data_IF_056560099399
#
_entry.id   IF_056560099399
#
_cell.length_a   1.000
_cell.length_b   1.000
_cell.length_c   1.000
_cell.angle_alpha   90.00
_cell.angle_beta   90.00
_cell.angle_gamma   90.00
#
_symmetry.space_group_name_H-M   'P 1'
#
loop_
_entity.id
_entity.type
_entity.pdbx_description
1 polymer ?
#
# COMPACT_ATOMS: atom_id res chain seq x y z
N UNK A 1 19.16 22.87 -8.57
CA UNK A 1 17.90 22.48 -8.85
C UNK A 1 17.99 20.97 -9.19
N UNK A 2 16.71 20.60 -9.35
CA UNK A 2 17.09 19.44 -8.64
C UNK A 2 16.28 18.11 -9.89
N UNK A 3 16.63 17.20 -10.87
CA UNK A 3 16.32 16.53 -11.94
C UNK A 3 15.33 15.41 -11.79
N UNK A 4 14.13 15.15 -12.25
CA UNK A 4 13.32 14.45 -12.12
C UNK A 4 12.86 13.72 -13.72
N UNK A 5 13.03 12.18 -13.04
CA UNK A 5 12.43 11.76 -14.45
C UNK A 5 10.95 10.61 -13.96
N UNK A 6 10.44 10.84 -15.20
CA UNK A 6 8.80 10.35 -15.08
C UNK A 6 8.76 9.05 -15.91
N UNK A 7 8.92 7.94 -15.37
CA UNK A 7 8.38 6.55 -15.52
C UNK A 7 6.73 6.17 -16.39
N UNK A 8 6.51 5.97 -17.57
CA UNK A 8 5.37 5.85 -17.26
C UNK A 8 4.37 7.31 -17.60
N UNK A 9 2.96 7.56 -17.74
CA UNK A 9 2.34 8.71 -17.46
C UNK A 9 1.88 9.18 -16.21
N UNK A 10 2.54 9.64 -15.69
CA UNK A 10 2.44 10.27 -14.02
C UNK A 10 1.33 11.51 -14.34
N UNK A 11 0.12 11.29 -13.61
CA UNK A 11 -1.10 12.86 -13.44
C UNK A 11 -0.33 13.80 -13.31
N UNK A 12 -0.91 14.79 -14.29
CA UNK A 12 -0.31 16.24 -14.00
C UNK A 12 -0.47 16.95 -12.75
N UNK A 13 -1.82 16.52 -11.84
CA UNK A 13 -1.83 17.08 -10.53
C UNK A 13 -0.90 16.59 -9.74
N UNK A 14 -0.17 15.71 -9.75
CA UNK A 14 1.29 15.23 -9.24
C UNK A 14 2.34 15.73 -9.82
N UNK A 15 2.53 16.11 -11.07
CA UNK A 15 4.15 16.64 -11.38
C UNK A 15 3.80 18.34 -11.44
N UNK A 16 2.19 18.98 -10.89
CA UNK A 16 2.29 20.03 -10.78
C UNK A 16 2.56 20.58 -9.88
N UNK A 17 3.09 20.00 -8.69
CA UNK A 17 3.08 20.19 -7.43
C UNK A 17 5.06 20.43 -7.34
N UNK A 18 5.80 19.66 -8.05
CA UNK A 18 7.02 20.60 -8.65
C UNK A 18 7.37 21.96 -8.74
N UNK A 19 8.12 22.73 -8.09
CA UNK A 19 8.47 24.46 -7.97
C UNK A 19 9.46 24.38 -9.47
N UNK A 20 9.59 25.44 -9.37
CA UNK A 20 10.67 25.89 -10.75
C UNK A 20 12.20 25.52 -9.62
N UNK A 21 12.42 25.39 -8.77
CA UNK A 21 13.77 24.59 -8.36
C UNK A 21 13.94 22.65 -8.60
N UNK A 22 12.79 22.69 -9.96
CA UNK A 22 12.55 21.12 -10.26
C UNK A 22 12.86 21.44 -11.85
N UNK A 23 13.11 20.29 -12.43
CA UNK A 23 13.14 19.95 -13.79
C UNK A 23 13.40 18.36 -13.97
N UNK A 24 12.15 18.34 -15.54
CA UNK A 24 11.83 17.04 -16.03
C UNK A 24 12.90 16.63 -16.82
N UNK A 25 13.46 15.59 -16.95
CA UNK A 25 14.44 15.15 -17.29
C UNK A 25 14.06 13.33 -18.34
N UNK A 26 14.65 13.31 -19.67
CA UNK A 26 14.13 12.05 -20.18
C UNK A 26 14.62 11.04 -19.78
N UNK A 27 16.23 10.91 -19.35
CA UNK A 27 16.57 9.75 -19.01
C UNK A 27 17.00 9.66 -17.09
N UNK A 28 16.85 8.35 -16.67
CA UNK A 28 17.01 7.75 -15.22
C UNK A 28 18.35 8.32 -14.62
N UNK A 29 19.61 8.33 -15.74
CA UNK A 29 20.92 8.74 -15.48
C UNK A 29 21.01 10.07 -15.22
N UNK A 30 20.56 10.97 -15.62
CA UNK A 30 20.69 12.34 -15.17
C UNK A 30 19.69 12.91 -14.16
N UNK A 31 18.76 11.54 -14.03
CA UNK A 31 18.31 12.12 -12.69
C UNK A 31 18.38 11.92 -11.07
N UNK A 32 17.88 13.39 -10.10
CA UNK A 32 17.87 13.09 -8.80
C UNK A 32 16.84 12.10 -8.20
N UNK A 33 15.87 11.81 -8.71
CA UNK A 33 14.96 11.36 -8.85
C UNK A 33 14.15 10.74 -10.02
N UNK A 34 12.98 9.77 -9.45
CA UNK A 34 12.31 8.95 -10.49
C UNK A 34 10.92 9.09 -9.92
N UNK A 35 9.86 9.37 -10.19
CA UNK A 35 8.66 8.38 -10.24
C UNK A 35 7.93 7.66 -11.04
N UNK A 36 7.83 6.45 -10.57
CA UNK A 36 6.91 5.15 -11.29
C UNK A 36 5.89 4.86 -10.97
N UNK A 37 5.13 4.16 -12.04
CA UNK A 37 3.59 4.02 -12.17
C UNK A 37 3.56 2.19 -11.76
N UNK A 38 3.69 1.63 -12.84
CA UNK A 38 3.72 0.44 -13.43
C UNK A 38 5.31 -0.11 -14.13
N UNK A 39 5.60 0.32 -14.70
CA UNK A 39 6.56 -0.02 -15.43
C UNK A 39 7.56 -0.69 -14.63
N UNK A 40 8.41 -2.12 -14.69
CA UNK A 40 9.26 -2.89 -14.39
C UNK A 40 10.44 -2.40 -14.41
N UNK A 41 11.27 -2.27 -13.44
CA UNK A 41 12.36 -1.56 -13.09
C UNK A 41 13.72 -2.45 -12.60
N UNK A 42 13.22 -3.87 -12.80
CA UNK A 42 14.19 -5.16 -12.27
C UNK A 42 15.04 -5.04 -13.67
N UNK A 43 14.81 -4.44 -14.97
CA UNK A 43 15.37 -5.09 -16.20
C UNK A 43 15.97 -3.84 -16.38
N UNK A 44 16.11 -2.46 -15.60
CA UNK A 44 16.75 -0.93 -15.91
C UNK A 44 18.05 -1.11 -14.63
N UNK A 45 19.04 -0.92 -15.79
CA UNK A 45 19.94 -0.08 -14.70
C UNK A 45 20.04 1.28 -13.97
N UNK A 46 20.02 0.97 -12.58
CA UNK A 46 19.51 2.05 -11.55
C UNK A 46 21.44 3.01 -11.19
N UNK A 47 20.94 3.99 -11.79
CA UNK A 47 22.15 4.93 -11.84
C UNK A 47 22.80 5.23 -10.09
N UNK A 48 24.23 4.92 -10.14
CA UNK A 48 24.60 5.38 -8.68
C UNK A 48 24.18 6.45 -8.01
N UNK A 49 24.11 7.52 -9.40
CA UNK A 49 23.63 9.07 -8.54
C UNK A 49 22.53 9.14 -8.33
N UNK A 50 21.48 8.13 -8.23
CA UNK A 50 20.29 8.45 -7.91
C UNK A 50 19.31 8.14 -6.79
N UNK A 51 19.36 9.40 -6.30
CA UNK A 51 18.94 9.66 -4.52
C UNK A 51 17.57 8.74 -4.68
N UNK A 52 16.50 8.73 -5.18
CA UNK A 52 15.02 8.14 -4.67
C UNK A 52 13.99 7.71 -5.89
N UNK A 53 13.78 6.69 -5.95
CA UNK A 53 12.89 6.32 -6.83
C UNK A 53 11.38 6.35 -5.90
N UNK A 54 10.06 7.22 -6.74
CA UNK A 54 8.70 7.32 -5.81
C UNK A 54 7.63 6.11 -6.68
N UNK A 55 7.26 5.31 -6.16
CA UNK A 55 6.03 4.93 -6.73
C UNK A 55 4.75 5.58 -6.87
N UNK A 56 4.06 5.66 -7.36
CA UNK A 56 2.70 6.29 -7.87
C UNK A 56 1.77 5.30 -7.54
N UNK A 57 1.64 4.85 -6.04
CA UNK A 57 0.97 3.55 -6.10
C UNK A 57 1.43 2.62 -4.55
N UNK A 58 0.53 1.56 -3.76
CA UNK A 58 0.94 1.24 -2.89
C UNK A 58 2.04 0.33 -2.61
N UNK A 59 1.63 -0.87 -4.04
CA UNK A 59 2.17 -2.07 -4.26
C UNK A 59 4.11 -1.67 -5.02
N UNK A 60 4.89 -2.17 -4.57
CA UNK A 60 6.42 -2.20 -5.24
C UNK A 60 6.83 -3.64 -5.84
N UNK A 61 6.36 -4.20 -6.32
CA UNK A 61 6.93 -5.31 -6.87
C UNK A 61 7.73 -5.86 -8.05
N UNK A 62 7.55 -4.21 -8.79
CA UNK A 62 8.04 -3.50 -9.93
C UNK A 62 9.31 -2.95 -9.82
N UNK A 63 9.89 -2.82 -8.35
CA UNK A 63 10.80 -2.09 -8.27
C UNK A 63 12.10 -2.86 -7.08
N UNK A 64 13.56 -3.36 -8.17
CA UNK A 64 14.39 -3.72 -7.25
C UNK A 64 14.80 -3.25 -5.92
N UNK A 65 13.88 -3.33 -4.80
CA UNK A 65 14.37 -2.90 -3.65
C UNK A 65 15.46 -3.39 -2.98
N UNK A 66 16.08 -4.44 -2.82
CA UNK A 66 17.11 -4.63 -2.30
C UNK A 66 18.18 -4.04 -2.73
N UNK A 67 18.62 -3.99 -4.45
CA UNK A 67 19.57 -3.24 -5.23
C UNK A 67 19.33 -1.95 -4.46
N UNK A 68 18.54 -1.11 -4.81
CA UNK A 68 18.21 -0.11 -4.31
C UNK A 68 18.87 0.56 -2.93
N UNK A 69 18.63 -0.20 -1.58
CA UNK A 69 19.10 -0.19 -0.70
C UNK A 69 20.51 -0.46 -0.40
N UNK A 70 21.10 -1.45 -1.02
CA UNK A 70 22.39 -1.73 -1.24
C UNK A 70 23.13 -0.42 -1.79
N UNK A 71 22.66 0.22 -2.84
CA UNK A 71 23.21 1.64 -3.42
C UNK A 71 22.79 3.03 -2.57
N UNK A 72 22.17 2.74 -1.75
CA UNK A 72 21.42 3.95 -0.64
C UNK A 72 20.61 4.76 -1.41
N UNK A 73 19.54 4.00 -2.83
CA UNK A 73 18.59 4.76 -3.22
C UNK A 73 17.32 4.28 -2.28
N UNK A 74 16.93 5.61 -2.00
CA UNK A 74 15.48 5.29 -1.46
C UNK A 74 14.51 5.02 -2.13
N UNK A 75 13.18 4.15 -1.73
CA UNK A 75 12.32 3.79 -2.43
C UNK A 75 10.84 3.93 -1.59
N UNK A 76 10.19 4.62 -1.98
CA UNK A 76 9.06 5.29 -1.60
C UNK A 76 7.96 4.65 -2.51
N UNK A 77 7.00 4.41 -1.57
CA UNK A 77 5.50 4.21 -1.95
C UNK A 77 4.72 5.34 -1.61
N UNK A 78 2.99 5.25 -1.87
CA UNK A 78 1.95 6.06 -1.50
C UNK A 78 0.78 5.28 -0.73
N UNK A 79 1.14 4.75 0.25
CA UNK A 79 0.33 4.14 1.41
C UNK A 79 -0.74 4.44 1.75
N UNK A 80 -2.50 4.32 1.61
CA UNK A 80 -3.44 5.11 1.25
C UNK A 80 -3.72 6.24 0.40
N UNK A 81 -3.05 6.48 -0.76
CA UNK A 81 -3.48 7.64 -0.82
C UNK A 81 -4.74 7.01 -2.37
N UNK A 82 -4.78 5.72 -2.48
CA UNK A 82 -6.00 5.12 -3.25
C UNK A 82 -6.91 4.42 -2.58
N UNK A 83 -7.08 4.53 -1.18
CA UNK A 83 -7.82 3.75 0.05
C UNK A 83 -9.22 4.33 -0.26
N UNK A 84 -9.62 5.48 -0.79
CA UNK A 84 -10.85 5.33 -0.59
C UNK A 84 -11.54 4.72 -2.08
N UNK A 85 -10.52 4.22 -3.28
CA UNK A 85 -11.41 3.77 -4.69
C UNK A 85 -11.31 1.95 -3.98
N UNK A 86 -10.40 1.84 -3.39
CA UNK A 86 -10.45 0.44 -2.99
C UNK A 86 -11.35 0.29 -1.72
N UNK A 87 -12.15 1.12 -0.93
CA UNK A 87 -12.82 1.05 -0.13
C UNK A 87 -14.17 0.90 -0.80
N UNK A 88 -14.50 1.42 -2.44
CA UNK A 88 -15.41 1.78 -3.07
C UNK A 88 -15.76 0.46 -4.11
N UNK A 89 -14.86 -0.61 -4.01
CA UNK A 89 -14.66 -1.19 -4.98
C UNK A 89 -15.33 -2.78 -3.72
N UNK A 90 -14.61 -2.73 -3.11
CA UNK A 90 -15.35 -3.19 -1.36
C UNK A 90 -16.85 -3.42 -1.35
N UNK A 91 -17.57 -2.15 -1.54
CA UNK A 91 -18.81 -1.65 -1.34
C UNK A 91 -19.82 -2.19 -2.71
N UNK A 92 -18.91 -2.45 -3.66
CA UNK A 92 -19.45 -2.79 -5.11
C UNK A 92 -18.99 -4.13 -5.17
N UNK A 93 -18.17 -4.92 -4.79
CA UNK A 93 -18.34 -6.15 -3.89
C UNK A 93 -19.12 -6.80 -3.01
N UNK A 94 -19.59 -5.91 -2.28
CA UNK A 94 -20.92 -6.59 -1.20
C UNK A 94 -21.93 -6.63 -1.76
N UNK A 95 -22.00 -5.73 -2.09
CA UNK A 95 -23.50 -5.44 -3.09
C UNK A 95 -23.65 -6.53 -4.06
N UNK A 96 -22.35 -6.62 -4.99
CA UNK A 96 -22.35 -7.77 -6.06
C UNK A 96 -22.98 -9.44 -5.24
N UNK A 97 -21.73 -9.71 -4.26
CA UNK A 97 -21.72 -10.99 -3.47
C UNK A 97 -23.45 -10.81 -2.99
N UNK A 98 -24.29 -9.82 -2.42
CA UNK A 98 -25.33 -9.68 -1.79
C UNK A 98 -26.50 -10.47 -2.49
N UNK A 99 -26.43 -10.31 -3.93
CA UNK A 99 -27.42 -10.68 -4.52
C UNK A 99 -26.96 -11.06 -5.81
N UNK A 100 -27.28 -11.59 -6.86
CA UNK A 100 -27.21 -12.35 -8.12
C UNK A 100 -26.93 -11.07 -9.40
N UNK A 101 -26.44 -10.03 -9.41
CA UNK A 101 -26.55 -8.69 -10.02
C UNK A 101 -26.17 -8.97 -11.61
N UNK A 102 -25.03 -9.56 -11.60
CA UNK A 102 -24.39 -9.74 -12.77
C UNK A 102 -25.40 -11.25 -13.68
N UNK A 103 -25.65 -12.27 -12.78
CA UNK A 103 -26.26 -13.19 -13.44
C UNK A 103 -27.77 -12.88 -13.92
N UNK A 104 -28.51 -11.70 -13.65
CA UNK A 104 -29.47 -11.19 -13.88
C UNK A 104 -29.37 -10.37 -15.07
N UNK A 105 -27.68 -9.65 -14.59
CA UNK A 105 -27.82 -8.61 -16.33
C UNK A 105 -27.36 -9.71 -17.89
N UNK A 106 -26.78 -11.12 -17.14
CA UNK A 106 -26.28 -11.77 -18.48
C UNK A 106 -27.61 -12.11 -18.97
N UNK A 107 -28.75 -12.65 -17.84
CA UNK A 107 -30.33 -13.12 -18.41
C UNK A 107 -30.93 -12.60 -19.16
N UNK A 108 -30.98 -11.17 -18.63
CA UNK A 108 -31.65 -9.86 -19.66
C UNK A 108 -31.24 -10.12 -20.95
N UNK A 109 -29.37 -9.62 -20.88
CA UNK A 109 -29.22 -9.42 -22.14
C UNK A 109 -29.30 -10.84 -23.22
N UNK A 110 -29.52 -11.93 -22.65
CA UNK A 110 -29.72 -13.35 -23.53
C UNK A 110 -31.08 -13.34 -24.11
N UNK A 111 -32.24 -12.74 -23.34
CA UNK A 111 -33.38 -12.48 -23.93
C UNK A 111 -33.87 -11.77 -24.30
N UNK A 112 -32.23 -10.60 -24.90
CA UNK A 112 -32.86 -9.63 -25.72
C UNK A 112 -34.23 -9.31 -27.25
N UNK A 113 -34.38 -10.90 -27.69
CA UNK A 113 -35.60 -10.96 -28.69
C UNK A 113 -37.00 -11.29 -27.79
N UNK A 114 -36.76 -11.45 -26.52
CA UNK A 114 -38.01 -12.03 -26.17
C UNK A 114 -39.35 -10.63 -26.15
N UNK A 115 -40.48 -10.80 -27.08
CA UNK A 115 -40.98 -9.97 -27.02
C UNK A 115 -42.46 -9.49 -25.51
N UNK A 116 -41.81 -10.47 -24.69
CA UNK A 116 -42.95 -10.57 -23.56
C UNK A 116 -41.64 -10.55 -22.47
N UNK A 117 -40.73 -9.89 -22.53
CA UNK A 117 -39.16 -10.13 -21.67
C UNK A 117 -40.22 -9.21 -20.18
N UNK A 118 -40.78 -8.12 -20.04
CA UNK A 118 -41.78 -7.43 -19.27
C UNK A 118 -42.02 -8.43 -18.50
N UNK A 119 -43.13 -9.61 -18.71
CA UNK A 119 -43.38 -10.28 -18.16
C UNK A 119 -42.67 -11.62 -17.56
N UNK A 120 -41.83 -11.78 -18.24
CA UNK A 120 -40.59 -12.75 -18.45
C UNK A 120 -40.03 -12.53 -16.94
N UNK A 121 -39.50 -11.77 -17.06
CA UNK A 121 -38.12 -10.80 -16.16
C UNK A 121 -39.27 -11.18 -14.52
N UNK A 122 -40.17 -11.26 -14.89
CA UNK A 122 -41.21 -11.29 -13.38
C UNK A 122 -41.28 -12.73 -12.79
N UNK A 123 -40.98 -13.75 -13.90
CA UNK A 123 -41.30 -15.29 -13.10
C UNK A 123 -40.18 -15.96 -12.60
N UNK A 124 -39.00 -15.58 -13.38
CA UNK A 124 -37.26 -15.56 -13.02
C UNK A 124 -36.64 -14.83 -12.11
N UNK A 125 -36.94 -13.81 -11.79
CA UNK A 125 -36.63 -13.00 -10.66
C UNK A 125 -36.19 -13.29 -9.40
N UNK A 126 -37.01 -14.53 -8.96
CA UNK A 126 -36.40 -15.35 -7.85
C UNK A 126 -35.13 -15.62 -7.83
N UNK A 127 -34.67 -16.23 -9.05
CA UNK A 127 -33.44 -17.11 -9.15
C UNK A 127 -32.30 -15.79 -8.88
N UNK A 128 -32.85 -14.77 -8.58
CA UNK A 128 -31.45 -13.62 -8.38
C UNK A 128 -32.04 -13.10 -7.18
N UNK A 129 -32.70 -13.48 -6.82
CA UNK A 129 -32.86 -12.73 -5.22
C UNK A 129 -31.82 -13.40 -4.31
N UNK A 130 -31.44 -12.21 -3.32
CA UNK A 130 -30.60 -12.21 -2.74
C UNK A 130 -30.48 -11.81 -1.00
N UNK A 131 -29.96 -11.85 -0.16
CA UNK A 131 -30.21 -10.78 1.17
C UNK A 131 -29.34 -9.68 0.99
N UNK A 132 -30.40 -8.72 2.56
CA UNK A 132 -29.74 -7.31 2.56
C UNK A 132 -28.72 -7.40 3.45
N UNK A 133 -27.59 -6.66 3.63
CA UNK A 133 -26.41 -6.29 4.07
C UNK A 133 -26.79 -5.92 5.52
N UNK A 134 -28.18 -4.98 5.60
CA UNK A 134 -28.03 -4.68 6.71
C UNK A 134 -28.66 -5.28 7.94
N UNK A 135 -28.00 -5.21 9.20
CA UNK A 135 -28.18 -6.12 10.37
C UNK A 135 -27.51 -7.59 9.97
N UNK A 136 -26.49 -7.70 9.61
CA UNK A 136 -25.55 -8.25 8.85
C UNK A 136 -24.34 -7.95 9.51
N UNK A 137 -23.77 -9.38 9.79
CA UNK A 137 -22.08 -9.07 10.71
C UNK A 137 -21.15 -9.04 9.39
N UNK A 138 -20.04 -8.29 9.06
CA UNK A 138 -19.19 -8.27 8.41
C UNK A 138 -17.77 -7.90 9.65
N UNK A 139 -16.62 -8.80 9.03
CA UNK A 139 -15.46 -9.38 9.83
C UNK A 139 -14.37 -8.03 8.39
N UNK A 140 -13.96 -7.20 9.30
CA UNK A 140 -12.83 -6.60 9.15
C UNK A 140 -11.31 -6.39 9.37
N UNK A 141 -10.96 -7.61 7.95
CA UNK A 141 -9.01 -8.16 8.88
C UNK A 141 -8.18 -7.55 8.48
N UNK A 142 -7.71 -6.44 9.46
CA UNK A 142 -6.54 -5.20 8.80
C UNK A 142 -7.38 -4.06 9.00
N UNK A 143 -7.16 -2.83 10.17
CA UNK A 143 -7.94 -1.63 10.45
C UNK A 143 -7.00 -0.45 9.60
N UNK A 144 -5.98 -0.92 8.65
CA UNK A 144 -4.99 0.31 7.84
C UNK A 144 -5.69 1.44 7.16
N UNK A 145 -5.33 1.92 6.42
CA UNK A 145 -6.08 2.79 5.49
C UNK A 145 -7.30 2.35 5.01
N UNK A 146 -7.26 1.37 4.29
CA UNK A 146 -8.35 0.65 3.52
C UNK A 146 -9.20 0.46 4.71
N UNK A 147 -8.95 -0.17 5.52
CA UNK A 147 -10.02 -1.65 6.30
C UNK A 147 -10.40 -0.67 7.08
N UNK A 148 -10.17 0.40 7.76
CA UNK A 148 -10.87 1.63 8.40
C UNK A 148 -11.82 2.25 7.43
N UNK A 149 -11.53 2.80 6.54
CA UNK A 149 -12.60 3.38 5.28
C UNK A 149 -14.14 2.33 5.41
N UNK A 150 -13.39 0.63 4.43
CA UNK A 150 -14.27 0.11 4.74
C UNK A 150 -15.25 -0.49 5.97
N UNK A 151 -14.63 -0.08 7.03
CA UNK A 151 -15.48 -0.60 8.65
C UNK A 151 -16.58 0.55 8.93
N UNK A 152 -15.92 1.91 8.63
CA UNK A 152 -16.75 3.13 8.96
C UNK A 152 -17.94 2.50 7.97
N UNK A 153 -17.69 2.42 6.24
CA UNK A 153 -18.76 2.60 5.33
C UNK A 153 -20.11 1.60 5.48
N UNK A 154 -19.47 -0.12 6.34
CA UNK A 154 -20.07 -0.92 6.75
C UNK A 154 -21.29 -0.53 7.63
N UNK A 155 -20.84 0.32 8.33
CA UNK A 155 -21.46 0.40 9.90
C UNK A 155 -22.48 1.57 9.50
N UNK A 156 -22.13 2.52 8.11
CA UNK A 156 -23.21 3.17 7.68
C UNK A 156 -24.05 2.16 6.98
N UNK A 157 -23.92 1.56 6.31
CA UNK A 157 -24.67 0.48 5.76
C UNK A 157 -25.92 -0.09 6.80
N UNK A 158 -25.59 -0.48 7.96
CA UNK A 158 -26.23 -0.60 8.74
C UNK A 158 -25.75 -1.91 9.66
N UNK A 159 -24.59 -2.48 9.26
CA UNK A 159 -23.98 -3.55 9.29
C UNK A 159 -23.70 -3.31 10.85
N UNK A 160 -23.50 -4.77 11.11
CA UNK A 160 -22.29 -5.00 12.76
C UNK A 160 -21.21 -5.20 12.08
N UNK A 161 -20.07 -4.74 12.75
CA UNK A 161 -18.38 -4.69 12.32
C UNK A 161 -17.86 -5.23 13.16
N UNK A 162 -16.95 -6.36 13.06
CA UNK A 162 -16.22 -6.99 14.25
C UNK A 162 -14.63 -6.49 13.08
N UNK A 163 -14.14 -5.99 14.18
CA UNK A 163 -12.22 -5.04 13.49
C UNK A 163 -11.09 -6.22 13.87
N UNK A 164 -10.13 -7.14 13.03
CA UNK A 164 -8.88 -7.06 14.09
C UNK A 164 -8.13 -6.50 13.22
N UNK A 165 -7.17 -6.49 13.99
CA UNK A 165 -5.41 -5.86 13.83
C UNK A 165 -4.82 -5.95 14.94
N UNK A 166 -3.68 -7.00 14.78
CA UNK A 166 -2.78 -6.85 16.07
C UNK A 166 -1.56 -5.45 16.06
N UNK A 167 -1.44 -4.76 14.95
CA UNK A 167 -1.35 -3.91 15.02
C UNK A 167 -1.57 -2.08 14.71
N UNK A 168 -2.95 -2.12 15.06
CA UNK A 168 -3.65 -1.02 15.16
C UNK A 168 -2.99 0.40 15.72
N UNK A 169 -2.51 1.40 14.86
CA UNK A 169 -2.04 2.21 15.34
C UNK A 169 -3.03 3.17 16.28
N UNK A 170 -2.20 3.90 16.79
CA UNK A 170 -3.40 5.42 17.49
C UNK A 170 -4.12 5.82 16.59
N UNK A 171 -3.50 6.41 15.22
CA UNK A 171 -3.91 7.39 14.53
C UNK A 171 -5.34 6.87 13.82
N UNK A 172 -5.12 5.19 13.49
CA UNK A 172 -5.77 4.35 13.05
C UNK A 172 -7.07 4.34 14.07
N UNK A 173 -6.53 3.82 14.87
CA UNK A 173 -7.81 3.51 16.16
C UNK A 173 -8.62 5.63 16.16
N UNK A 174 -8.60 6.11 16.46
CA UNK A 174 -9.29 7.43 16.24
C UNK A 174 -9.80 7.66 15.17
N UNK A 175 -9.34 7.26 13.65
CA UNK A 175 -10.53 7.27 12.61
C UNK A 175 -11.70 6.31 12.85
N UNK A 176 -11.46 5.35 13.20
CA UNK A 176 -12.73 4.23 13.43
C UNK A 176 -14.22 4.94 14.00
N UNK A 177 -15.10 4.83 13.52
CA UNK A 177 -16.64 4.63 14.11
C UNK A 177 -16.64 3.72 15.54
N UNK A 178 -16.83 4.35 16.77
CA UNK A 178 -16.77 4.41 17.99
C UNK A 178 -17.46 2.64 17.86
N UNK A 179 -18.64 2.18 17.00
CA UNK A 179 -19.76 1.09 17.11
C UNK A 179 -18.49 0.11 16.18
N UNK A 180 -17.58 0.45 15.86
CA UNK A 180 -16.32 -0.83 15.45
C UNK A 180 -16.39 -1.60 16.35
N UNK A 181 -16.60 -3.17 16.53
CA UNK A 181 -16.15 -3.79 17.55
C UNK A 181 -14.77 -4.82 17.37
N UNK A 182 -14.37 -3.96 17.96
CA UNK A 182 -12.74 -4.34 18.07
C UNK A 182 -12.44 -6.27 18.77
N UNK A 183 -12.08 -7.08 18.17
CA UNK A 183 -11.71 -8.38 18.44
C UNK A 183 -10.44 -9.06 18.91
N UNK A 184 -10.12 -9.52 19.65
CA UNK A 184 -8.81 -9.63 19.74
C UNK A 184 -8.20 -11.28 19.06
N UNK A 185 -9.13 -12.34 18.79
CA UNK A 185 -8.99 -13.25 17.47
C UNK A 185 -9.76 -13.44 16.92
N UNK A 186 -8.81 -13.96 15.63
CA UNK A 186 -9.49 -13.95 13.95
C UNK A 186 -10.73 -14.74 14.22
N UNK A 187 -10.75 -16.12 15.56
CA UNK A 187 -11.59 -16.87 15.36
C UNK A 187 -13.17 -15.97 15.55
N UNK A 188 -12.88 -15.26 16.54
CA UNK A 188 -13.76 -14.19 16.33
C UNK A 188 -15.16 -14.06 15.25
N UNK A 189 -14.08 -13.32 14.04
CA UNK A 189 -14.70 -13.09 12.75
C UNK A 189 -14.98 -14.60 12.28
N UNK A 190 -14.51 -15.39 12.37
CA UNK A 190 -14.45 -16.25 11.17
C UNK A 190 -15.80 -17.17 12.26
N UNK A 191 -16.04 -17.37 13.31
CA UNK A 191 -17.57 -17.59 13.75
C UNK A 191 -18.45 -16.88 13.78
N UNK A 192 -18.30 -15.56 13.84
CA UNK A 192 -19.23 -14.63 13.86
C UNK A 192 -19.42 -13.92 12.43
N UNK A 193 -19.24 -13.85 11.55
CA UNK A 193 -19.23 -12.98 10.32
C UNK A 193 -19.92 -13.52 9.02
N UNK A 194 -21.06 -12.60 8.52
CA UNK A 194 -21.69 -13.04 7.62
C UNK A 194 -20.74 -12.83 6.53
N UNK A 195 -20.20 -11.95 6.63
CA UNK A 195 -19.17 -11.14 5.19
C UNK A 195 -17.52 -11.32 5.89
N UNK A 196 -16.50 -11.59 5.08
CA UNK A 196 -15.08 -11.56 5.49
C UNK A 196 -14.58 -10.89 4.72
N UNK A 197 -13.92 -9.59 4.67
CA UNK A 197 -12.93 -8.86 3.84
C UNK A 197 -11.88 -8.27 4.47
N UNK A 198 -10.41 -8.95 3.28
CA UNK A 198 -9.04 -8.83 3.52
C UNK A 198 -8.56 -7.61 3.06
N UNK A 199 -7.83 -6.60 4.38
CA UNK A 199 -6.70 -5.93 4.21
C UNK A 199 -5.54 -5.31 5.13
N UNK A 200 -4.86 -6.73 4.99
CA UNK A 200 -3.55 -6.94 5.09
C UNK A 200 -2.48 -7.15 3.92
N UNK A 201 -0.98 -7.35 4.15
CA UNK A 201 -0.14 -7.04 3.02
C UNK A 201 0.03 -8.47 3.28
N UNK A 202 0.51 -8.94 1.92
CA UNK A 202 1.42 -10.52 2.25
C UNK A 202 2.26 -10.80 3.05
N UNK A 203 2.93 -10.80 4.06
CA UNK A 203 4.18 -11.36 4.76
C UNK A 203 4.02 -12.75 5.14
N UNK A 204 5.34 -13.67 5.68
CA UNK A 204 4.73 -14.91 6.44
C UNK A 204 3.88 -15.10 7.01
N UNK A 205 3.71 -14.06 7.71
CA UNK A 205 2.43 -14.73 8.56
C UNK A 205 0.63 -14.48 8.40
N UNK A 206 0.74 -13.92 7.38
CA UNK A 206 -0.79 -13.62 6.31
C UNK A 206 -0.71 -14.43 4.96
N UNK A 207 0.04 -15.00 4.42
CA UNK A 207 0.32 -15.74 3.48
C UNK A 207 -0.57 -17.14 4.18
N UNK A 208 -1.59 -17.70 2.75
CA UNK A 208 -2.61 -18.41 3.23
C UNK A 208 -3.00 -18.47 4.87
N UNK A 209 -3.24 -16.88 5.19
CA UNK A 209 -4.44 -16.98 6.30
C UNK A 209 -5.60 -17.38 6.03
N UNK A 210 -6.55 -17.72 5.23
CA UNK A 210 -7.49 -18.00 4.95
C UNK A 210 -7.50 -19.59 4.41
N UNK A 211 -7.58 -20.33 5.41
CA UNK A 211 -6.83 -21.96 5.19
C UNK A 211 -8.81 -22.57 5.05
N UNK A 212 -7.99 -23.56 4.59
CA UNK A 212 -8.93 -24.91 5.42
C UNK A 212 -9.77 -25.06 6.44
N UNK A 213 -8.91 -24.96 7.72
CA UNK A 213 -9.12 -24.74 9.13
C UNK A 213 -10.11 -23.95 9.28
N UNK A 214 -9.40 -22.50 9.05
CA UNK A 214 -10.81 -21.28 9.16
C UNK A 214 -11.60 -21.53 7.90
N UNK A 215 -11.61 -21.95 7.12
CA UNK A 215 -12.73 -21.58 6.19
C UNK A 215 -13.92 -22.38 6.90
N UNK A 216 -13.26 -24.00 7.17
CA UNK A 216 -14.06 -24.75 7.84
C UNK A 216 -14.65 -24.12 9.52
N UNK A 217 -14.23 -23.20 10.18
CA UNK A 217 -14.51 -22.55 11.01
C UNK A 217 -15.64 -21.35 10.85
N UNK A 218 -15.71 -21.00 9.91
CA UNK A 218 -16.64 -19.56 9.34
C UNK A 218 -18.41 -20.33 8.81
N UNK A 219 -19.18 -19.27 9.02
CA UNK A 219 -20.47 -19.38 9.16
C UNK A 219 -20.72 -20.09 7.60
N UNK A 220 -21.88 -21.32 7.41
CA UNK A 220 -22.09 -21.78 6.28
C UNK A 220 -22.83 -20.31 5.39
N UNK A 221 -22.47 -20.41 4.35
CA UNK A 221 -22.94 -19.66 3.53
C UNK A 221 -22.12 -18.04 3.28
N UNK A 222 -21.05 -17.94 4.50
CA UNK A 222 -20.44 -16.85 4.37
C UNK A 222 -19.66 -16.57 2.86
N UNK A 223 -19.64 -14.89 2.35
CA UNK A 223 -19.06 -14.44 1.66
C UNK A 223 -17.36 -13.49 2.12
N UNK A 224 -16.74 -14.03 1.22
CA UNK A 224 -15.43 -13.44 1.18
C UNK A 224 -15.32 -12.43 0.01
N UNK A 225 -14.38 -10.81 0.53
CA UNK A 225 -13.97 -10.47 -0.14
C UNK A 225 -12.37 -10.07 -0.15
N UNK A 226 -12.35 -10.40 -1.19
CA UNK A 226 -10.38 -10.10 -1.59
C UNK A 226 -10.19 -9.48 -2.13
N UNK A 227 -10.01 -7.31 -1.79
CA UNK A 227 -9.17 -7.06 -2.97
C UNK A 227 -7.73 -6.14 -2.13
N UNK A 228 -7.04 -7.38 -1.37
CA UNK A 228 -5.68 -6.76 -1.11
C UNK A 228 -5.02 -7.73 -2.25
N UNK A 229 -4.60 -9.09 -1.64
CA UNK A 229 -3.54 -10.28 -2.37
C UNK A 229 -4.32 -11.72 -2.69
N UNK A 230 -3.83 -12.06 -3.74
CA UNK A 230 -4.70 -13.41 -3.65
C UNK A 230 -4.02 -14.56 -2.97
N UNK A 231 -2.53 -14.05 -2.40
CA UNK A 231 -1.82 -15.14 -1.79
C UNK A 231 -2.27 -15.12 -0.25
N UNK A 232 -3.40 -14.54 0.19
CA UNK A 232 -4.14 -14.48 1.44
C UNK A 232 -4.76 -15.64 1.62
N UNK A 233 -5.49 -16.30 0.83
CA UNK A 233 -6.23 -17.40 0.57
C UNK A 233 -5.41 -18.53 0.02
N UNK A 234 -5.87 -19.94 1.08
CA UNK A 234 -5.55 -21.00 0.23
C UNK A 234 -6.46 -21.17 -0.81
N UNK A 235 -6.34 -21.24 -2.41
CA UNK A 235 -6.92 -21.35 -3.32
C UNK A 235 -7.92 -22.52 -3.90
N UNK A 236 -6.84 -23.68 -2.92
CA UNK A 236 -7.73 -25.21 -3.28
C UNK A 236 -8.72 -25.17 -2.26
N UNK A 237 -8.50 -25.03 -1.20
CA UNK A 237 -9.40 -24.93 -0.03
C UNK A 237 -10.52 -23.98 0.02
N UNK A 238 -10.28 -23.02 -0.95
CA UNK A 238 -11.63 -22.00 -1.50
C UNK A 238 -12.49 -22.58 -2.50
N UNK A 239 -11.90 -23.06 -3.48
CA UNK A 239 -12.54 -24.00 -4.64
C UNK A 239 -13.21 -24.78 -4.06
N UNK A 240 -13.02 -26.02 -2.82
CA UNK A 240 -14.03 -26.69 -2.74
C UNK A 240 -14.70 -26.04 -1.40
N UNK A 241 -14.60 -25.01 -1.20
CA UNK A 241 -15.95 -24.39 -0.08
C UNK A 241 -17.18 -24.37 -1.00
N UNK A 242 -16.47 -23.15 -2.06
CA UNK A 242 -17.80 -22.67 -3.12
C UNK A 242 -18.14 -23.77 -3.51
N UNK A 243 -17.48 -25.04 -4.25
CA UNK A 243 -18.02 -26.12 -4.61
C UNK A 243 -19.06 -26.89 -4.09
N UNK A 244 -18.66 -27.08 -2.43
CA UNK A 244 -19.86 -27.37 -1.53
C UNK A 244 -21.10 -26.47 -1.25
N UNK A 245 -20.97 -25.17 -1.43
CA UNK A 245 -21.94 -24.11 -1.07
C UNK A 245 -21.35 -23.67 0.38
N UNK A 246 -20.57 -23.92 1.16
CA UNK A 246 -20.14 -23.51 2.43
C UNK A 246 -19.56 -22.06 2.26
N UNK A 247 -18.61 -21.69 1.44
CA UNK A 247 -18.61 -20.45 0.95
C UNK A 247 -19.06 -20.09 -0.24
N UNK A 248 -20.49 -18.98 0.43
CA UNK A 248 -21.60 -18.67 -1.03
C UNK A 248 -20.99 -18.15 -1.89
N UNK A 249 -19.91 -17.19 -2.12
CA UNK A 249 -19.19 -15.64 -3.18
C UNK A 249 -18.10 -16.19 -2.36
N UNK A 250 -17.36 -15.69 -3.27
CA UNK A 250 -15.92 -15.21 -3.45
C UNK A 250 -15.56 -14.26 -4.64
N UNK A 251 -15.14 -12.88 -4.25
CA UNK A 251 -15.18 -11.72 -4.87
C UNK A 251 -13.26 -11.28 -4.59
N UNK A 252 -13.38 -10.91 -5.89
CA UNK A 252 -11.99 -10.73 -5.55
C UNK A 252 -11.42 -10.05 -7.11
N UNK A 253 -10.35 -8.84 -7.42
CA UNK A 253 -9.69 -8.74 -8.61
C UNK A 253 -8.36 -8.79 -9.08
N UNK A 254 -7.65 -10.14 -8.49
CA UNK A 254 -6.60 -10.83 -8.32
C UNK A 254 -6.95 -12.05 -9.49
N UNK A 255 -6.78 -12.06 -11.02
CA UNK A 255 -7.70 -13.13 -11.48
C UNK A 255 -6.34 -14.03 -12.33
N UNK A 256 -6.12 -15.08 -12.20
CA UNK A 256 -5.45 -16.04 -12.04
C UNK A 256 -5.96 -17.57 -12.79
N UNK A 257 -5.09 -18.27 -13.13
CA UNK A 257 -5.87 -19.78 -13.78
C UNK A 257 -6.83 -20.55 -12.93
N UNK A 258 -6.58 -20.50 -11.47
CA UNK A 258 -7.29 -20.94 -11.12
C UNK A 258 -8.33 -20.12 -10.30
N UNK A 259 -8.81 -19.12 -9.80
CA UNK A 259 -9.66 -18.29 -9.61
C UNK A 259 -11.22 -18.05 -10.53
N UNK A 260 -10.78 -18.05 -11.91
CA UNK A 260 -11.48 -17.55 -12.82
C UNK A 260 -12.37 -18.71 -13.60
N UNK A 261 -11.75 -20.29 -12.81
CA UNK A 261 -12.59 -21.58 -13.30
C UNK A 261 -13.84 -21.67 -11.65
N UNK A 262 -13.67 -21.04 -10.77
CA UNK A 262 -14.52 -20.74 -9.35
C UNK A 262 -15.70 -20.92 -9.52
N UNK A 263 -16.99 -21.79 -9.50
CA UNK A 263 -18.10 -21.33 -9.37
C UNK A 263 -17.92 -20.69 -8.27
N UNK A 264 -19.11 -19.25 -8.21
CA UNK A 264 -19.94 -18.36 -7.28
C UNK A 264 -18.09 -17.78 -7.06
N UNK A 265 -17.62 -17.54 -7.48
CA UNK A 265 -16.48 -16.28 -7.72
C UNK A 265 -16.38 -14.83 -8.17
N UNK A 266 -16.92 -14.23 -8.04
CA UNK A 266 -16.81 -12.71 -8.88
C UNK A 266 -15.30 -12.25 -9.38
N UNK A 267 -14.32 -12.79 -10.51
CA UNK A 267 -13.25 -12.54 -10.50
C UNK A 267 -13.37 -11.02 -11.39
N UNK A 268 -12.73 -10.02 -11.01
CA UNK A 268 -12.99 -8.75 -11.75
C UNK A 268 -10.86 -8.63 -12.23
N UNK A 269 -10.72 -7.91 -13.28
CA UNK A 269 -9.43 -7.63 -13.72
C UNK A 269 -8.82 -6.43 -12.17
N UNK A 270 -7.90 -6.12 -12.18
CA UNK A 270 -7.31 -5.95 -11.12
C UNK A 270 -7.72 -4.16 -10.70
N UNK A 271 -8.77 -3.68 -10.56
CA UNK A 271 -9.62 -2.93 -10.43
C UNK A 271 -9.80 -1.72 -9.09
N UNK A 272 -9.31 -2.50 -8.24
CA UNK A 272 -9.92 -1.78 -6.55
C UNK A 272 -9.21 -0.35 -6.65
N UNK A 273 -7.73 0.15 -7.59
CA UNK A 273 -7.35 1.32 -7.19
C UNK A 273 -7.28 2.01 -8.75
N UNK A 274 -8.16 1.53 -9.99
CA UNK A 274 -8.31 2.07 -10.64
C UNK A 274 -9.00 3.17 -10.86
N UNK A 275 -9.22 4.06 -10.58
CA UNK A 275 -9.88 5.62 -10.30
C UNK A 275 -8.73 6.76 -11.11
N UNK A 276 -9.47 7.46 -11.52
CA UNK A 276 -8.61 8.64 -11.47
C UNK A 276 -8.39 9.81 -10.37
N UNK A 277 -8.98 9.72 -9.64
CA UNK A 277 -8.57 10.67 -8.06
C UNK A 277 -7.78 9.39 -7.43
N UNK A 278 -7.24 8.09 -7.57
CA UNK A 278 -6.66 7.62 -6.77
C UNK A 278 -5.38 7.48 -7.79
N UNK A 279 -5.03 7.85 -8.79
CA UNK A 279 -4.04 7.85 -9.79
C UNK A 279 -3.24 9.17 -9.14
N UNK A 280 -4.48 10.38 -9.14
CA UNK A 280 -4.31 11.61 -8.67
C UNK A 280 -3.67 11.64 -7.82
N UNK A 281 -4.15 10.96 -6.21
CA UNK A 281 -3.82 10.80 -5.13
C UNK A 281 -2.37 10.27 -4.97
N UNK A 282 -2.33 9.46 -5.77
CA UNK A 282 -0.70 8.52 -5.92
C UNK A 282 0.56 9.58 -5.88
N UNK A 283 0.49 10.19 -7.31
CA UNK A 283 0.93 11.02 -7.91
C UNK A 283 1.13 12.14 -6.76
N UNK A 284 0.17 12.66 -6.47
CA UNK A 284 0.71 13.62 -5.51
C UNK A 284 1.29 13.52 -4.50
N UNK A 285 1.01 12.03 -3.81
CA UNK A 285 1.85 11.59 -2.98
C UNK A 285 3.44 11.66 -3.13
N UNK A 286 3.45 10.91 -4.05
CA UNK A 286 4.98 10.40 -4.43
C UNK A 286 5.95 11.43 -4.95
N UNK A 287 4.96 12.85 -5.60
CA UNK A 287 5.83 14.15 -5.76
C UNK A 287 5.95 14.75 -4.35
N UNK A 288 4.90 14.70 -3.73
CA UNK A 288 5.40 15.65 -2.10
C UNK A 288 7.05 14.56 -0.99
N UNK A 289 6.41 12.87 -0.72
CA UNK A 289 7.52 12.38 -0.24
C UNK A 289 8.72 12.89 -1.37
N UNK A 290 8.98 12.51 -2.76
CA UNK A 290 10.15 12.75 -3.41
C UNK A 290 10.55 14.41 -3.05
N UNK A 291 10.00 15.08 -3.03
CA UNK A 291 10.52 16.56 -2.75
C UNK A 291 10.76 17.15 -1.37
N UNK A 292 10.24 16.28 -0.57
CA UNK A 292 10.53 15.98 1.17
C UNK A 292 11.75 15.62 1.30
N UNK A 293 12.27 14.38 1.11
CA UNK A 293 13.41 14.11 1.30
C UNK A 293 14.25 14.38 0.17
N UNK A 294 14.19 14.99 -1.25
CA UNK A 294 15.32 16.03 -2.01
C UNK A 294 15.66 17.18 -1.20
N UNK A 295 14.64 18.04 -0.91
CA UNK A 295 14.85 19.29 0.15
C UNK A 295 15.45 18.97 1.73
N UNK A 296 14.82 18.06 2.41
CA UNK A 296 15.13 18.09 3.95
C UNK A 296 15.51 16.83 4.23
N UNK A 297 15.68 15.50 3.42
CA UNK A 297 16.52 14.53 3.90
C UNK A 297 15.20 13.91 4.31
N UNK A 298 13.93 14.10 4.63
CA UNK A 298 12.80 13.49 5.69
C UNK A 298 12.80 11.70 4.57
N UNK A 299 12.36 10.50 5.26
CA UNK A 299 11.85 9.53 4.92
C UNK A 299 10.52 9.16 5.67
N UNK A 300 9.98 9.43 5.34
CA UNK A 300 8.40 8.93 5.59
C UNK A 300 7.50 7.96 5.24
N UNK A 301 7.35 7.12 4.12
CA UNK A 301 6.76 6.24 3.35
C UNK A 301 7.83 5.21 2.65
N UNK A 302 8.95 4.94 2.75
CA UNK A 302 9.66 4.22 2.50
C UNK A 302 9.86 2.63 2.97
N UNK A 303 9.87 1.86 2.11
CA UNK A 303 9.75 0.30 1.85
C UNK A 303 10.99 -0.15 1.80
N UNK A 304 12.39 0.52 2.04
CA UNK A 304 13.52 0.20 2.48
C UNK A 304 14.35 0.94 3.40
N UNK A 305 13.91 2.20 3.58
CA UNK A 305 14.74 2.46 4.60
C UNK A 305 13.77 3.05 5.97
N UNK A 306 13.80 2.55 7.34
CA UNK A 306 12.93 3.14 8.39
C UNK A 306 12.31 4.86 8.36
N UNK A 307 11.81 4.93 9.05
CA UNK A 307 11.33 6.76 8.87
C UNK A 307 12.22 6.98 9.79
N UNK A 308 11.66 8.61 9.12
CA UNK A 308 13.69 9.12 9.58
C UNK A 308 13.07 10.78 9.13
N UNK A 309 12.50 11.32 10.53
CA UNK A 309 11.63 13.06 10.12
C UNK A 309 12.22 13.97 11.28
N UNK A 310 13.18 14.96 10.73
CA UNK A 310 13.35 16.32 11.56
C UNK A 310 12.57 17.42 11.40
N UNK A 311 11.62 17.16 10.11
CA UNK A 311 10.89 18.34 9.90
C UNK A 311 11.40 18.88 8.48
N UNK A 312 11.19 20.47 8.35
CA UNK A 312 11.45 21.30 7.58
C UNK A 312 12.30 21.86 7.83
N UNK A 313 14.10 21.42 6.72
CA UNK A 313 15.21 22.04 7.00
C UNK A 313 15.10 23.86 7.80
N UNK A 314 15.88 23.56 8.29
CA UNK A 314 16.27 25.06 9.25
C UNK A 314 17.41 25.87 8.08
N UNK A 315 18.15 26.78 8.97
CA UNK A 315 19.20 27.28 8.13
C UNK A 315 20.77 26.61 8.23
N UNK A 316 20.83 25.46 9.20
CA UNK A 316 21.77 24.52 9.21
C UNK A 316 21.43 23.37 8.07
N UNK A 317 23.25 23.05 7.77
CA UNK A 317 23.17 21.87 6.81
C UNK A 317 22.89 20.52 7.24
N UNK A 318 22.50 19.95 6.27
CA UNK A 318 21.71 18.30 6.55
C UNK A 318 22.73 17.28 6.05
N UNK A 319 22.92 16.59 6.81
CA UNK A 319 24.02 14.93 6.69
C UNK A 319 22.70 13.88 6.31
N UNK A 320 22.27 13.25 5.00
CA UNK A 320 21.78 12.10 5.00
C UNK A 320 22.85 11.07 4.71
N UNK A 321 22.74 10.30 6.28
CA UNK A 321 23.59 9.06 5.78
C UNK A 321 23.41 7.78 5.40
N UNK A 322 23.62 6.74 4.35
CA UNK A 322 22.94 5.41 4.39
C UNK A 322 24.37 4.48 5.07
N UNK A 323 23.88 3.66 5.76
CA UNK A 323 24.75 3.09 6.21
C UNK A 323 24.51 1.11 6.40
N UNK A 324 25.34 0.19 6.97
CA UNK A 324 24.67 -0.88 7.31
C UNK A 324 24.90 -0.93 8.67
N UNK A 325 23.46 -1.64 9.12
CA UNK A 325 23.40 -1.88 10.82
C UNK A 325 24.39 -2.76 11.49
N UNK A 326 25.36 -2.26 11.58
CA UNK A 326 26.25 -2.76 12.32
C UNK A 326 27.14 -2.26 13.69
N UNK A 327 27.16 -2.68 14.55
CA UNK A 327 28.04 -2.58 15.76
C UNK A 327 28.70 -0.83 15.30
N UNK A 328 28.44 0.29 16.71
CA UNK A 328 29.35 1.27 16.53
C UNK A 328 29.63 2.19 15.37
N UNK A 329 28.24 2.09 14.83
CA UNK A 329 28.27 2.93 13.42
C UNK A 329 27.97 4.60 13.88
N UNK A 330 26.92 4.23 14.75
CA UNK A 330 26.55 6.13 15.06
C UNK A 330 27.79 6.89 15.63
N UNK A 331 28.58 6.27 16.77
CA UNK A 331 29.65 6.59 17.62
C UNK A 331 31.08 6.98 16.65
N UNK A 332 31.17 6.31 15.54
CA UNK A 332 31.91 6.42 14.28
C UNK A 332 31.76 7.41 13.94
N UNK A 333 30.53 7.63 13.31
CA UNK A 333 30.40 8.61 12.24
C UNK A 333 29.77 10.48 13.19
N UNK A 334 29.64 10.22 14.27
CA UNK A 334 29.32 11.43 15.40
C UNK A 334 30.60 12.07 15.81
N UNK A 335 31.60 11.29 16.08
CA UNK A 335 33.38 11.59 16.30
C UNK A 335 33.77 12.31 15.10
N UNK A 336 33.77 11.45 13.65
CA UNK A 336 34.18 12.44 12.75
C UNK A 336 33.48 13.82 12.57
N UNK A 337 31.92 13.93 13.28
CA UNK A 337 31.61 14.93 12.98
C UNK A 337 32.26 16.12 13.60
N UNK A 338 32.24 15.74 15.20
CA UNK A 338 32.96 16.37 16.32
C UNK A 338 34.80 16.61 16.06
N UNK A 339 35.62 15.91 15.93
CA UNK A 339 36.87 15.99 14.87
C UNK A 339 37.17 16.93 14.00
N UNK A 340 35.58 17.14 13.01
CA UNK A 340 35.62 18.72 11.95
C UNK A 340 35.23 19.69 12.79
N UNK A 341 34.99 19.68 14.59
CA UNK A 341 34.93 21.01 15.02
C UNK A 341 33.10 21.35 14.86
N UNK A 342 32.08 20.37 14.19
CA UNK A 342 30.94 20.87 13.90
C UNK A 342 30.34 20.62 14.96
N UNK A 343 28.67 21.36 15.34
CA UNK A 343 28.24 21.06 16.41
C UNK A 343 26.71 20.16 15.63
N UNK A 344 26.36 18.62 16.58
CA UNK A 344 24.62 18.60 16.11
C UNK A 344 23.78 19.04 16.70
N UNK A 345 22.63 19.72 15.81
CA UNK A 345 21.89 20.57 16.58
C UNK A 345 20.72 19.75 16.88
N UNK A 346 20.43 18.41 15.63
CA UNK A 346 19.51 17.27 15.48
C UNK A 346 20.02 15.93 15.10
N UNK A 347 19.27 15.11 15.36
CA UNK A 347 19.64 13.76 14.84
C UNK A 347 18.63 12.62 15.15
N UNK A 348 18.57 11.90 13.93
CA UNK A 348 17.61 11.01 14.09
C UNK A 348 18.07 9.91 13.50
N UNK A 349 18.33 8.43 13.78
CA UNK A 349 18.84 7.02 13.26
C UNK A 349 17.81 6.22 13.55
N UNK A 350 17.36 5.55 12.13
CA UNK A 350 16.27 4.08 11.71
C UNK A 350 16.92 3.31 11.50
N UNK A 351 17.13 2.19 11.81
CA UNK A 351 17.49 0.61 11.41
C UNK A 351 16.13 0.28 10.54
N UNK A 352 16.24 -0.51 9.27
CA UNK A 352 15.33 -1.44 8.51
C UNK A 352 16.43 -2.45 8.06
N UNK A 353 16.29 -3.90 8.62
CA UNK A 353 17.02 -5.05 8.57
C UNK A 353 18.64 -4.99 8.55
N UNK A 354 19.12 -5.01 7.85
CA UNK A 354 20.85 -4.75 7.66
C UNK A 354 21.45 -3.51 6.84
N UNK A 355 20.79 -2.81 7.00
CA UNK A 355 20.39 -0.91 6.66
C UNK A 355 20.13 -0.05 7.54
N UNK A 356 20.59 1.09 7.92
CA UNK A 356 20.15 2.13 8.77
C UNK A 356 20.37 3.82 8.09
N UNK A 357 19.47 4.64 8.31
CA UNK A 357 19.69 5.78 7.41
C UNK A 357 19.64 6.71 9.28
N UNK A 358 20.78 7.57 8.63
CA UNK A 358 20.72 8.50 9.87
C UNK A 358 20.52 9.77 9.05
N UNK A 359 19.59 11.02 9.84
CA UNK A 359 19.60 12.42 9.53
C UNK A 359 20.22 13.00 10.55
N UNK A 360 21.48 13.74 10.17
CA UNK A 360 21.80 14.53 11.07
C UNK A 360 21.63 16.27 10.42
N UNK A 361 21.27 17.30 11.19
CA UNK A 361 21.19 18.87 11.19
C UNK A 361 22.31 18.77 11.97
N UNK A 362 23.26 20.03 11.42
CA UNK A 362 24.45 20.68 12.25
C UNK A 362 24.03 22.37 12.53
N UNK A 363 24.72 23.05 12.91
CA UNK A 363 24.69 24.47 13.51
C UNK A 363 24.82 25.21 12.50
N UNK A 364 26.05 24.80 11.80
CA UNK A 364 26.58 25.47 10.68
C UNK A 364 25.82 24.96 9.23
N UNK A 365 25.59 26.64 8.49
CA UNK A 365 24.43 26.35 7.29
C UNK A 365 24.96 25.87 5.93
N UNK A 366 26.60 25.66 5.93
CA UNK A 366 27.54 24.75 4.74
C UNK A 366 28.65 24.24 5.84
N UNK A 367 28.99 22.98 4.70
CA UNK A 367 30.10 21.50 5.56
C UNK A 367 31.17 22.04 4.14
N UNK A 368 32.47 21.91 4.33
CA UNK A 368 33.20 21.27 3.98
C UNK A 368 33.28 19.78 2.87
N UNK A 369 33.41 19.91 1.95
CA UNK A 369 33.25 18.27 1.32
C UNK A 369 34.04 17.60 1.71
N UNK A 370 35.59 17.89 2.22
CA UNK A 370 36.29 16.28 3.28
C UNK A 370 35.64 16.06 4.29
N UNK A 371 34.32 16.86 5.12
CA UNK A 371 33.83 15.87 5.71
C UNK A 371 33.13 14.77 5.04
N UNK A 372 32.57 15.34 4.23
CA UNK A 372 31.44 14.01 3.48
C UNK A 372 32.57 13.01 2.92
N UNK A 373 34.02 13.36 2.05
CA UNK A 373 34.71 12.43 2.10
C UNK A 373 35.40 11.47 3.42
N UNK A 374 35.88 12.09 4.11
CA UNK A 374 36.02 11.08 5.81
C UNK A 374 34.83 10.71 5.98
N UNK A 375 33.52 10.99 5.79
CA UNK A 375 32.54 10.29 6.52
C UNK A 375 32.10 8.42 5.33
N UNK A 376 32.46 9.10 4.10
CA UNK A 376 32.34 8.17 3.45
C UNK A 376 33.54 6.83 2.95
N UNK A 377 34.42 7.18 3.56
CA UNK A 377 35.68 6.41 4.34
C UNK A 377 35.44 5.43 5.38
N UNK A 378 34.69 5.85 6.15
CA UNK A 378 33.89 5.20 7.28
C UNK A 378 33.82 3.60 6.72
N UNK A 379 34.14 2.60 7.12
CA UNK A 379 33.77 1.12 6.58
C UNK A 379 32.06 0.79 7.01
N UNK A 380 31.12 0.32 5.99
CA UNK A 380 29.79 -0.09 6.86
C UNK A 380 29.04 1.82 5.69
N UNK A 381 29.78 2.67 5.57
CA UNK A 381 29.12 3.66 4.90
C UNK A 381 28.69 3.28 3.52
N UNK A 382 27.32 3.18 3.08
CA UNK A 382 26.69 3.14 1.71
C UNK A 382 27.03 4.34 0.80
N UNK A 383 26.06 5.30 1.28
CA UNK A 383 26.20 6.76 0.69
C UNK A 383 26.62 7.74 1.81
N UNK A 384 27.05 8.77 1.48
CA UNK A 384 26.62 10.21 2.10
C UNK A 384 26.20 11.30 1.11
N UNK A 385 25.00 11.99 1.55
CA UNK A 385 24.37 13.33 0.73
C UNK A 385 24.32 14.27 1.63
N UNK A 386 24.73 15.68 1.60
CA UNK A 386 24.64 16.78 2.12
C UNK A 386 23.75 17.57 1.50
N UNK A 387 23.04 18.14 2.40
CA UNK A 387 21.64 19.22 1.99
C UNK A 387 22.16 20.25 2.68
N UNK A 388 23.20 21.32 1.83
CA UNK A 388 22.98 22.76 2.37
C UNK A 388 21.96 24.22 2.11
#
# INVERSE_FOLDING_TARGET
MYKIHLVNNISKVGTARFSDNYEFVDDAIDADGVIVRSANLHEVEIPTTLLAIARAGAGVNNIPIDKCAKMGTVVFNTPGANANAVKEMVVSGLMLASRDIIGSVEWVRSHADDPDIAKTVEKVKKNYAGTEVAGKTIGVIGLGAIGALVANTCRQLGMKVLGYDPYLSVNAAWSLDRHVHHVSKLSEIFEEADYITLHVPVIPATKGMIGADEIAAMKDGVIIINYARDLLVDEEALYAALASGHVRRYVTDFANTTSVQMQNAIVTTHLGASTREAEENCAVMAANELMDYLENGNITNSVNFGHVDLGRKGMGARICIFNRNVPSMIGRITSAISEAGLNIENMANKASGEVAYMLIELSEPAIDDSLADKLNAIDGIIRVRVIQ
#
